data_IF_768462266309
#
_entry.id   IF_768462266309
#
_cell.length_a   1.000
_cell.length_b   1.000
_cell.length_c   1.000
_cell.angle_alpha   90.00
_cell.angle_beta   90.00
_cell.angle_gamma   90.00
#
_symmetry.space_group_name_H-M   'P 1'
#
loop_
_entity.id
_entity.type
_entity.pdbx_description
1 polymer ?
#
# COMPACT_ATOMS: atom_id res chain seq x y z
N UNK A 1 -4.70 61.79 -24.21
CA UNK A 1 -3.38 61.00 -23.40
C UNK A 1 -4.59 59.87 -22.46
N UNK A 2 -4.74 58.60 -23.40
CA UNK A 2 -5.52 57.99 -22.53
C UNK A 2 -4.88 56.91 -21.38
N UNK A 3 -5.21 56.78 -20.47
CA UNK A 3 -4.45 55.76 -19.72
C UNK A 3 -4.96 54.28 -19.55
N UNK A 4 -4.16 53.71 -20.19
CA UNK A 4 -4.70 52.13 -20.49
C UNK A 4 -4.54 51.45 -18.82
N UNK A 5 -5.46 51.44 -17.74
CA UNK A 5 -5.19 50.62 -16.39
C UNK A 5 -5.02 49.39 -16.96
N UNK A 6 -3.73 48.99 -16.51
CA UNK A 6 -3.28 47.85 -16.83
C UNK A 6 -3.86 46.92 -15.26
N UNK A 7 -4.95 46.06 -15.55
CA UNK A 7 -5.45 45.46 -14.50
C UNK A 7 -4.38 44.32 -14.11
N UNK A 8 -4.54 44.01 -12.91
CA UNK A 8 -3.85 42.73 -12.57
C UNK A 8 -4.93 41.43 -12.79
N UNK A 9 -3.54 40.72 -13.89
CA UNK A 9 -4.32 39.46 -14.11
C UNK A 9 -3.46 38.31 -13.15
N UNK A 10 -4.90 37.65 -12.28
CA UNK A 10 -4.95 36.74 -11.34
C UNK A 10 -4.60 35.46 -11.71
N UNK A 11 -3.62 34.74 -11.54
CA UNK A 11 -3.15 33.51 -12.21
C UNK A 11 -3.34 32.14 -10.96
N UNK A 12 -4.51 32.28 -11.47
CA UNK A 12 -4.86 30.55 -10.42
C UNK A 12 -4.30 29.42 -11.28
N UNK A 13 -3.07 29.33 -10.60
CA UNK A 13 -2.66 27.78 -11.33
C UNK A 13 -3.53 26.47 -10.05
N UNK A 14 -4.13 26.37 -11.48
CA UNK A 14 -5.02 24.75 -11.10
C UNK A 14 -4.05 23.54 -11.05
N UNK A 15 -3.96 22.81 -9.57
CA UNK A 15 -3.00 21.94 -8.88
C UNK A 15 -2.99 20.89 -10.46
N UNK A 16 -2.19 20.59 -11.65
CA UNK A 16 -2.57 19.71 -12.52
C UNK A 16 -3.05 18.31 -12.36
N UNK A 17 -3.46 17.93 -13.01
CA UNK A 17 -3.84 16.65 -13.01
C UNK A 17 -2.37 15.46 -12.15
N UNK A 18 -2.50 14.89 -11.19
CA UNK A 18 -1.15 14.19 -10.50
C UNK A 18 -0.53 13.79 -11.66
N UNK A 19 0.43 14.34 -11.79
CA UNK A 19 1.38 13.54 -12.83
C UNK A 19 1.77 12.56 -13.04
N UNK A 20 1.96 12.01 -13.94
CA UNK A 20 1.61 10.52 -14.63
C UNK A 20 2.37 9.72 -13.62
N UNK A 21 1.29 8.67 -13.15
CA UNK A 21 1.30 7.59 -11.72
C UNK A 21 3.22 7.26 -12.23
N UNK A 22 4.31 7.47 -11.10
CA UNK A 22 5.45 7.25 -11.22
C UNK A 22 4.96 5.74 -9.92
N UNK A 23 5.33 4.60 -10.69
CA UNK A 23 4.78 3.38 -9.95
C UNK A 23 5.98 3.30 -9.07
N UNK A 24 7.15 3.72 -8.93
CA UNK A 24 8.54 3.72 -7.83
C UNK A 24 7.76 4.19 -6.85
N UNK A 25 7.77 6.13 -6.89
CA UNK A 25 6.86 6.94 -6.14
C UNK A 25 5.35 6.51 -5.44
N UNK A 26 4.59 5.65 -6.10
CA UNK A 26 3.74 5.39 -5.80
C UNK A 26 3.64 3.79 -4.89
N UNK A 27 4.41 3.21 -5.23
CA UNK A 27 4.90 1.62 -3.87
C UNK A 27 5.52 2.38 -2.72
N UNK A 28 6.24 3.38 -3.20
CA UNK A 28 7.15 4.02 -1.85
C UNK A 28 5.62 4.84 -0.68
N UNK A 29 5.16 5.37 -1.58
CA UNK A 29 3.92 6.03 -0.70
C UNK A 29 3.20 5.19 -0.03
N UNK A 30 2.73 4.35 -0.64
CA UNK A 30 2.18 3.09 0.22
C UNK A 30 2.55 2.13 0.94
N UNK A 31 3.95 1.88 1.03
CA UNK A 31 4.49 1.64 1.91
C UNK A 31 4.71 2.43 3.48
N UNK A 32 4.99 3.86 3.19
CA UNK A 32 5.29 4.78 3.64
C UNK A 32 4.14 5.26 4.67
N UNK A 33 2.80 5.27 3.99
CA UNK A 33 1.44 5.48 4.37
C UNK A 33 1.22 3.72 5.53
N UNK A 34 1.35 2.61 5.21
CA UNK A 34 0.90 1.47 5.95
C UNK A 34 1.58 1.56 6.93
N UNK A 35 2.95 1.61 7.22
CA UNK A 35 4.52 1.85 7.86
C UNK A 35 4.17 2.78 8.63
N UNK A 36 3.13 3.87 8.38
CA UNK A 36 3.10 5.25 9.44
C UNK A 36 1.87 4.77 10.50
N UNK A 37 0.69 4.50 9.42
CA UNK A 37 -0.49 4.30 9.79
C UNK A 37 -1.28 2.72 10.90
N UNK A 38 0.41 2.03 10.53
CA UNK A 38 0.51 0.20 11.12
C UNK A 38 -0.82 -0.19 9.92
N UNK A 39 -2.20 0.13 9.69
CA UNK A 39 -2.79 -0.27 8.83
C UNK A 39 -3.34 0.54 7.56
N UNK A 40 -3.57 0.17 6.31
CA UNK A 40 -4.62 0.80 5.53
C UNK A 40 -6.05 0.44 4.91
N UNK A 41 -6.68 0.88 4.37
CA UNK A 41 -7.42 0.87 3.74
C UNK A 41 -7.89 0.72 1.80
N UNK A 42 -7.96 -0.39 1.47
CA UNK A 42 -7.73 -0.07 0.04
C UNK A 42 -9.34 -0.85 -0.35
N UNK A 43 -10.17 0.81 -0.79
CA UNK A 43 -11.11 0.23 -1.77
C UNK A 43 -11.24 -0.67 -2.64
N UNK A 44 -12.38 -1.13 -3.05
CA UNK A 44 -12.75 -2.26 -4.34
C UNK A 44 -12.43 -2.07 -5.64
N UNK A 45 -12.81 -1.21 -5.98
CA UNK A 45 -12.80 -0.40 -7.20
C UNK A 45 -11.03 0.55 -7.45
N UNK A 46 -10.57 0.74 -6.27
CA UNK A 46 -8.37 0.78 -6.80
C UNK A 46 -7.90 -0.03 -7.10
N UNK A 47 -8.07 -1.13 -8.60
CA UNK A 47 -7.33 -2.23 -8.79
C UNK A 47 -5.73 -1.77 -8.90
N UNK A 48 -5.02 -0.65 -8.95
CA UNK A 48 -4.06 -0.18 -9.08
C UNK A 48 -3.32 -0.18 -7.74
N UNK A 49 -4.02 0.28 -6.42
CA UNK A 49 -3.00 -0.15 -5.28
C UNK A 49 -3.24 -1.42 -4.92
N UNK A 50 -4.50 -2.24 -5.27
CA UNK A 50 -4.65 -3.84 -4.85
C UNK A 50 -3.35 -4.42 -5.76
N UNK A 51 -3.72 -4.45 -7.00
CA UNK A 51 -1.86 -4.63 -7.79
C UNK A 51 -0.64 -4.79 -6.97
N UNK A 52 -0.49 -3.44 -6.85
CA UNK A 52 0.52 -2.71 -5.84
C UNK A 52 0.81 -3.83 -4.55
N UNK A 53 -0.20 -3.68 -3.81
CA UNK A 53 -0.48 -4.41 -2.19
C UNK A 53 -0.40 -6.03 -2.89
N UNK A 54 -0.33 -6.59 -3.58
CA UNK A 54 -0.36 -7.71 -3.83
C UNK A 54 1.48 -8.11 -3.99
N UNK A 55 1.88 -7.39 -4.95
CA UNK A 55 3.38 -7.83 -5.09
C UNK A 55 3.74 -7.54 -3.80
N UNK A 56 3.42 -6.41 -3.31
CA UNK A 56 4.61 -6.19 -1.53
C UNK A 56 3.98 -7.54 -0.34
N UNK A 57 2.84 -7.89 -0.74
CA UNK A 57 2.58 -9.42 -0.08
C UNK A 57 3.70 -10.39 -0.46
N UNK A 58 3.60 -10.36 -1.63
CA UNK A 58 4.52 -11.54 -2.23
C UNK A 58 6.12 -11.46 -2.09
N UNK A 59 6.45 -10.17 -1.66
CA UNK A 59 7.62 -10.11 -1.34
C UNK A 59 8.12 -9.97 0.47
N UNK A 60 6.76 -10.13 0.90
CA UNK A 60 6.84 -10.58 2.13
C UNK A 60 6.49 -8.82 3.17
N UNK A 61 6.83 -7.75 2.49
CA UNK A 61 6.29 -6.40 3.30
C UNK A 61 5.35 -5.91 3.74
N UNK A 62 4.21 -6.55 3.50
CA UNK A 62 3.00 -6.02 3.66
C UNK A 62 2.28 -7.45 3.92
N UNK A 63 1.42 -7.28 4.57
CA UNK A 63 -0.15 -8.96 4.83
C UNK A 63 -1.45 -7.99 4.55
N UNK A 64 -2.30 -8.67 3.72
CA UNK A 64 -3.61 -8.49 2.74
C UNK A 64 -4.71 -9.34 3.95
N UNK A 65 -5.45 -8.13 4.14
CA UNK A 65 -7.04 -9.11 4.82
C UNK A 65 -8.12 -8.65 3.87
N UNK A 66 -8.51 -8.84 3.58
CA UNK A 66 -10.03 -9.09 2.72
C UNK A 66 -11.27 -8.48 4.03
N UNK A 67 -11.79 -7.66 3.46
CA UNK A 67 -12.60 -6.94 4.59
C UNK A 67 -14.38 -7.85 4.17
N UNK A 68 -14.95 -8.08 4.75
CA UNK A 68 -15.91 -9.23 4.13
C UNK A 68 -16.98 -8.36 4.81
N UNK A 69 -18.47 -8.28 4.22
CA UNK A 69 -19.27 -7.66 4.28
C UNK A 69 -19.86 -7.67 5.73
N UNK A 70 -19.44 -8.44 6.68
CA UNK A 70 -19.83 -8.54 8.34
C UNK A 70 -18.84 -7.68 8.62
N UNK A 71 -17.49 -7.10 8.23
CA UNK A 71 -16.44 -6.29 8.83
C UNK A 71 -15.40 -7.65 9.62
N UNK A 72 -15.21 -8.67 9.00
CA UNK A 72 -14.00 -9.60 9.43
C UNK A 72 -13.72 -9.46 9.02
N UNK A 73 -11.69 -9.34 8.69
CA UNK A 73 -11.12 -9.44 8.05
C UNK A 73 -10.11 -11.07 7.77
N UNK A 74 -10.37 -11.60 6.70
CA UNK A 74 -9.93 -12.91 5.66
C UNK A 74 -8.41 -12.43 5.58
N UNK A 75 -7.46 -13.34 6.66
CA UNK A 75 -6.44 -12.82 5.69
C UNK A 75 -6.33 -13.79 4.32
N UNK A 76 -5.67 -13.02 3.21
CA UNK A 76 -5.33 -13.67 2.16
C UNK A 76 -3.88 -13.86 1.84
N UNK A 77 -3.42 -15.39 1.40
CA UNK A 77 -2.04 -15.98 0.99
C UNK A 77 -1.79 -15.13 -0.03
N UNK A 78 -0.47 -14.76 -0.22
CA UNK A 78 0.06 -14.51 -1.37
C UNK A 78 -0.59 -15.02 -2.68
N UNK A 79 -0.73 -15.99 -3.09
CA UNK A 79 -1.18 -16.82 -4.11
C UNK A 79 -2.66 -16.57 -4.35
N UNK A 80 -3.28 -16.56 -3.05
CA UNK A 80 -4.76 -15.71 -3.49
C UNK A 80 -5.35 -14.31 -3.67
N UNK A 81 -4.15 -13.73 -2.77
CA UNK A 81 -3.92 -12.55 -2.75
C UNK A 81 -3.62 -12.08 -4.72
N UNK A 82 -3.22 -12.79 -5.72
CA UNK A 82 -3.06 -12.62 -6.71
C UNK A 82 -4.19 -13.00 -7.76
N UNK A 83 -5.18 -13.78 -7.32
CA UNK A 83 -6.31 -14.27 -7.78
C UNK A 83 -7.52 -13.86 -6.97
N UNK A 84 -7.24 -13.13 -6.01
CA UNK A 84 -8.52 -12.77 -4.96
C UNK A 84 -9.57 -11.50 -5.72
N UNK A 85 -10.79 -11.67 -6.08
CA UNK A 85 -11.75 -10.73 -6.14
C UNK A 85 -11.28 -9.28 -6.02
N UNK A 86 -11.64 -8.41 -6.89
CA UNK A 86 -11.54 -6.72 -6.65
C UNK A 86 -12.79 -6.27 -5.94
N UNK A 87 -13.82 -7.41 -6.01
CA UNK A 87 -15.46 -6.84 -5.41
C UNK A 87 -15.02 -6.56 -3.70
N UNK A 88 -14.37 -6.86 -3.53
CA UNK A 88 -14.15 -6.75 -2.11
C UNK A 88 -13.06 -5.19 -1.07
N UNK A 89 -13.13 -4.78 -0.06
CA UNK A 89 -12.11 -3.77 0.42
C UNK A 89 -10.88 -4.50 0.65
N UNK A 90 -10.07 -4.26 0.92
CA UNK A 90 -8.54 -4.72 1.45
C UNK A 90 -8.36 -4.29 2.33
N UNK A 91 -7.60 -4.61 4.00
CA UNK A 91 -7.10 -3.91 4.47
C UNK A 91 -5.74 -4.42 4.42
N UNK A 92 -4.65 -3.39 3.88
CA UNK A 92 -3.23 -3.69 4.21
C UNK A 92 -2.79 -3.13 5.42
N UNK A 93 -1.91 -4.18 5.78
CA UNK A 93 -0.84 -4.14 7.37
C UNK A 93 0.30 -4.32 7.67
N UNK A 94 0.93 -3.89 7.89
CA UNK A 94 2.41 -4.18 8.84
C UNK A 94 2.23 -5.89 8.77
N UNK A 95 3.29 -6.82 8.16
CA UNK A 95 3.32 -7.85 8.99
C UNK A 95 3.74 -8.06 10.83
N UNK A 96 2.88 -8.64 11.31
CA UNK A 96 3.34 -8.41 12.36
C UNK A 96 3.32 -10.54 13.10
N UNK A 97 4.46 -10.20 13.72
CA UNK A 97 5.18 -11.71 14.39
C UNK A 97 6.17 -12.14 13.22
N UNK A 98 5.96 -13.68 13.28
CA UNK A 98 6.82 -14.86 12.42
C UNK A 98 6.93 -14.53 11.10
N UNK A 99 6.52 -13.31 10.58
CA UNK A 99 7.18 -13.08 9.07
C UNK A 99 7.08 -11.42 9.10
N UNK A 100 7.96 -10.72 9.89
CA UNK A 100 8.68 -9.86 10.12
C UNK A 100 10.00 -9.82 9.64
N UNK A 101 10.38 -9.24 8.23
CA UNK A 101 11.49 -9.16 7.75
C UNK A 101 12.24 -8.48 8.91
N UNK A 102 12.72 -9.03 10.58
CA UNK A 102 13.27 -7.99 11.33
C UNK A 102 14.50 -8.15 10.80
N UNK A 103 15.69 -6.97 11.02
CA UNK A 103 16.74 -6.60 10.81
C UNK A 103 17.85 -7.96 11.44
N UNK A 104 17.62 -9.00 11.59
CA UNK A 104 18.45 -10.09 12.31
C UNK A 104 17.79 -10.95 11.46
N UNK A 105 18.13 -11.19 10.17
CA UNK A 105 18.29 -12.66 9.00
C UNK A 105 19.31 -13.25 10.15
N UNK A 106 18.24 -14.42 10.17
CA UNK A 106 19.53 -16.02 10.67
C UNK A 106 20.38 -15.69 10.08
N UNK A 107 21.54 -16.26 10.62
CA UNK A 107 22.86 -16.16 9.67
C UNK A 107 22.92 -17.65 9.33
N UNK A 108 22.22 -18.54 10.08
CA UNK A 108 22.17 -20.02 10.17
C UNK A 108 20.36 -20.18 9.55
N UNK A 109 19.98 -21.72 8.60
CA UNK A 109 19.15 -22.08 9.00
C UNK A 109 18.84 -22.93 10.42
N UNK A 110 19.65 -23.38 11.24
CA UNK A 110 19.15 -23.83 12.39
C UNK A 110 18.35 -22.50 13.50
N UNK A 111 18.99 -21.37 13.08
CA UNK A 111 18.24 -20.95 13.86
C UNK A 111 17.20 -20.04 13.84
N UNK A 112 16.79 -19.97 12.06
CA UNK A 112 15.57 -20.08 11.14
C UNK A 112 14.65 -21.06 11.74
N UNK A 113 14.53 -22.09 12.02
CA UNK A 113 13.73 -23.29 12.59
C UNK A 113 13.71 -23.30 13.99
N UNK A 114 14.82 -22.24 15.10
CA UNK A 114 14.51 -22.39 16.31
C UNK A 114 13.24 -21.40 16.70
N UNK A 115 13.24 -20.19 15.76
CA UNK A 115 12.61 -19.21 16.17
C UNK A 115 11.25 -19.36 15.22
N UNK A 116 11.01 -20.05 14.33
CA UNK A 116 9.68 -20.79 13.84
C UNK A 116 8.50 -21.87 15.06
N UNK A 117 9.69 -22.40 15.89
CA UNK A 117 9.24 -22.92 16.91
C UNK A 117 9.13 -22.30 18.46
N UNK A 118 9.26 -21.48 18.71
CA UNK A 118 8.81 -20.58 19.80
C UNK A 118 7.29 -19.54 19.70
#
# INVERSE_FOLDING_TARGET
MESRSSQPTNVIRFPGARSSANPRHDQKSLMDAVYSAGSLTIGADDRATKAMATRLTIFGFVVIDEVQADGMGRRLRPSEAFHASTALPWRVSKPSGRYRVDDGIPETDRELFAALQA
#
